data_IF_137853108681
#
_entry.id   IF_137853108681
#
_cell.length_a   1.000
_cell.length_b   1.000
_cell.length_c   1.000
_cell.angle_alpha   90.00
_cell.angle_beta   90.00
_cell.angle_gamma   90.00
#
_symmetry.space_group_name_H-M   'P 1'
#
loop_
_entity.id
_entity.type
_entity.pdbx_description
1 polymer ?
#
# COMPACT_ATOMS: atom_id res chain seq x y z
N UNK A 1 -11.26 -10.49 24.19
CA UNK A 1 -10.18 -10.60 24.38
C UNK A 1 -8.76 -11.29 23.59
N UNK A 2 -9.30 -12.76 22.81
CA UNK A 2 -8.51 -13.23 22.10
C UNK A 2 -8.26 -12.70 21.08
N UNK A 3 -9.91 -12.04 20.22
CA UNK A 3 -9.74 -11.54 18.92
C UNK A 3 -9.28 -10.16 19.05
N UNK A 4 -9.13 -9.79 20.04
CA UNK A 4 -8.38 -8.32 20.23
C UNK A 4 -6.86 -8.78 20.32
N UNK A 5 -6.05 -9.64 20.86
CA UNK A 5 -4.92 -10.08 21.00
C UNK A 5 -4.65 -10.40 19.68
N UNK A 6 -5.26 -11.00 19.01
CA UNK A 6 -4.76 -11.35 17.31
C UNK A 6 -4.26 -9.95 16.85
N UNK A 7 -5.78 -9.69 17.07
CA UNK A 7 -5.69 -7.77 16.26
C UNK A 7 -4.58 -7.26 16.50
N UNK A 8 -4.17 -7.22 17.64
CA UNK A 8 -2.88 -6.18 18.32
C UNK A 8 -1.56 -6.61 17.91
N UNK A 9 -1.43 -8.12 17.93
CA UNK A 9 -0.71 -8.70 17.15
C UNK A 9 -0.27 -9.44 15.67
N UNK A 10 -1.43 -9.05 14.63
CA UNK A 10 -1.25 -9.14 13.37
C UNK A 10 -0.02 -9.02 12.35
N UNK A 11 0.76 -8.01 12.85
CA UNK A 11 1.88 -8.30 11.88
C UNK A 11 3.11 -8.74 12.54
N UNK A 12 3.39 -9.02 13.66
CA UNK A 12 4.20 -10.18 14.66
C UNK A 12 4.03 -11.78 14.01
N UNK A 13 2.34 -11.89 14.06
CA UNK A 13 1.57 -13.44 13.65
C UNK A 13 2.26 -13.32 12.26
N UNK A 14 1.47 -12.65 11.28
CA UNK A 14 1.83 -12.79 9.85
C UNK A 14 3.58 -13.17 9.60
N UNK A 15 4.24 -12.48 9.95
CA UNK A 15 5.69 -12.46 10.32
C UNK A 15 6.39 -13.44 10.57
N UNK A 16 5.80 -14.09 11.43
CA UNK A 16 5.89 -15.94 11.86
C UNK A 16 5.57 -16.62 11.75
N UNK A 17 4.84 -16.72 11.10
CA UNK A 17 4.01 -17.65 10.33
C UNK A 17 3.71 -17.78 8.79
N UNK A 18 4.04 -16.69 8.34
CA UNK A 18 3.98 -16.59 6.81
C UNK A 18 5.06 -16.27 6.23
N UNK A 19 6.18 -16.23 6.95
CA UNK A 19 7.47 -15.53 6.86
C UNK A 19 7.81 -14.54 5.57
N UNK A 20 6.89 -13.82 5.89
CA UNK A 20 6.74 -12.23 5.20
C UNK A 20 6.27 -11.31 6.40
N UNK A 21 6.70 -10.21 5.75
CA UNK A 21 5.60 -8.80 6.39
C UNK A 21 4.11 -8.82 6.15
N UNK A 22 3.55 -8.30 7.25
CA UNK A 22 2.46 -7.67 7.13
C UNK A 22 2.10 -6.78 5.78
N UNK A 23 1.39 -6.80 4.96
CA UNK A 23 1.07 -5.94 3.76
C UNK A 23 -0.24 -5.23 3.68
N UNK A 24 0.53 -3.90 3.53
CA UNK A 24 -1.41 -2.73 3.21
C UNK A 24 -0.86 -2.29 2.52
N UNK A 25 -1.75 -2.29 1.37
CA UNK A 25 -2.01 -2.13 0.11
C UNK A 25 -3.42 -1.01 0.30
N UNK A 26 -1.92 0.73 -0.04
CA UNK A 26 -3.09 1.74 0.03
C UNK A 26 -2.80 2.51 -1.03
N UNK A 27 -4.00 3.51 -1.41
CA UNK A 27 -4.08 4.33 -2.84
C UNK A 27 -5.15 4.98 -2.33
N UNK A 28 -5.13 6.55 -2.72
CA UNK A 28 -5.81 7.78 -3.16
C UNK A 28 -6.86 8.10 -4.72
N UNK A 29 -8.24 7.47 -4.58
CA UNK A 29 -8.79 7.81 -5.78
C UNK A 29 -9.92 9.01 -5.59
N UNK A 30 -10.23 9.11 -6.81
CA UNK A 30 -11.30 10.18 -7.01
C UNK A 30 -12.80 9.16 -7.41
N UNK A 31 -14.29 10.26 -6.84
CA UNK A 31 -15.46 9.59 -6.90
C UNK A 31 -15.44 8.38 -8.30
N UNK A 32 -14.68 8.45 -9.27
CA UNK A 32 -15.07 7.68 -10.17
C UNK A 32 -13.73 7.17 -10.86
N UNK A 33 -13.25 6.41 -9.59
CA UNK A 33 -12.32 5.32 -9.59
C UNK A 33 -10.40 5.71 -10.10
N UNK A 34 -10.15 7.09 -10.19
CA UNK A 34 -8.87 7.60 -10.93
C UNK A 34 -8.31 7.74 -10.04
N UNK A 35 -7.11 7.33 -10.21
CA UNK A 35 -5.66 7.81 -9.36
C UNK A 35 -5.09 8.69 -9.74
N UNK A 36 -5.12 9.48 -10.95
CA UNK A 36 -4.63 10.73 -11.24
C UNK A 36 -5.67 11.45 -12.79
N UNK A 37 -4.95 12.26 -12.92
CA UNK A 37 -5.79 12.85 -14.09
C UNK A 37 -4.76 13.32 -15.34
N UNK A 38 -5.18 12.37 -16.10
CA UNK A 38 -4.41 12.39 -17.36
C UNK A 38 -2.99 12.37 -17.58
N UNK A 39 -2.57 11.13 -16.60
CA UNK A 39 -1.50 10.89 -16.15
C UNK A 39 -0.45 11.87 -14.84
N UNK A 40 -1.40 12.67 -14.79
CA UNK A 40 -0.69 14.05 -13.90
C UNK A 40 -1.22 13.86 -12.76
N UNK A 41 0.00 13.92 -11.58
CA UNK A 41 -0.24 13.70 -9.96
C UNK A 41 -1.66 14.75 -9.47
N UNK A 42 -2.69 14.60 -8.70
CA UNK A 42 -3.76 15.14 -8.45
C UNK A 42 -4.03 15.41 -6.98
N UNK A 43 -3.96 16.61 -6.51
CA UNK A 43 -4.22 15.78 -4.87
C UNK A 43 -5.47 15.08 -4.51
N UNK A 44 -5.84 14.28 -3.96
CA UNK A 44 -6.84 13.72 -3.72
C UNK A 44 -7.45 13.71 -2.33
N UNK A 45 -6.05 13.29 -1.20
CA UNK A 45 -6.63 13.35 -0.06
C UNK A 45 -6.48 14.90 0.54
N UNK A 46 -7.41 14.63 1.14
CA UNK A 46 -7.51 16.45 2.69
C UNK A 46 -6.18 15.99 3.29
N UNK A 47 -6.43 17.98 3.81
CA UNK A 47 -5.14 17.97 4.64
C UNK A 47 -5.11 16.85 6.12
N UNK A 48 -6.64 16.33 6.23
CA UNK A 48 -6.60 15.57 7.57
C UNK A 48 -6.24 14.02 7.02
N UNK A 49 -6.73 13.86 5.94
CA UNK A 49 -6.68 12.23 5.70
C UNK A 49 -5.29 12.07 4.73
N UNK A 50 -4.42 13.17 4.73
CA UNK A 50 -2.92 12.91 4.53
C UNK A 50 -2.16 12.94 5.33
N UNK A 51 -2.54 13.50 7.01
CA UNK A 51 -1.94 13.43 8.49
C UNK A 51 -2.82 11.71 8.76
N UNK A 52 -3.33 11.31 8.74
CA UNK A 52 -4.10 9.70 8.77
C UNK A 52 -2.98 8.84 7.37
N UNK A 53 -2.40 9.51 6.45
CA UNK A 53 -1.02 8.85 5.49
C UNK A 53 0.24 8.56 6.34
N UNK A 54 0.48 9.97 6.92
CA UNK A 54 1.48 10.04 7.56
C UNK A 54 1.62 8.99 8.88
N UNK A 55 0.75 9.45 9.07
CA UNK A 55 0.37 7.73 10.83
C UNK A 55 0.61 6.73 10.37
N UNK A 56 -0.08 6.55 9.14
CA UNK A 56 -0.04 5.12 8.88
C UNK A 56 1.27 4.38 8.71
N UNK A 57 2.07 5.93 7.88
CA UNK A 57 3.61 5.42 7.60
C UNK A 57 4.63 5.23 8.83
N UNK A 58 4.22 6.24 10.00
CA UNK A 58 4.70 6.18 11.02
C UNK A 58 4.59 4.80 11.74
N UNK A 59 3.80 3.97 12.03
CA UNK A 59 3.52 2.87 12.04
C UNK A 59 3.88 1.62 11.82
N UNK A 60 4.70 1.84 10.58
CA UNK A 60 5.10 0.24 9.67
C UNK A 60 6.43 0.66 9.42
N UNK A 61 7.24 -0.53 9.14
CA UNK A 61 8.75 -1.05 8.72
C UNK A 61 9.09 -0.06 7.83
N UNK A 62 8.50 -0.46 6.82
CA UNK A 62 8.71 0.12 4.99
C UNK A 62 7.86 0.55 4.69
N UNK A 63 7.71 0.90 3.20
CA UNK A 63 7.00 1.44 2.49
C UNK A 63 7.61 1.82 0.85
N UNK A 64 6.88 0.70 0.14
CA UNK A 64 7.01 0.84 -1.22
C UNK A 64 6.62 1.49 -2.20
N UNK A 65 7.03 1.94 -3.40
CA UNK A 65 6.60 1.84 -4.27
C UNK A 65 6.86 1.38 -5.82
N UNK A 66 6.63 1.56 -6.78
CA UNK A 66 7.21 1.25 -8.09
C UNK A 66 7.79 2.47 -8.57
N UNK A 67 8.80 2.14 -9.96
CA UNK A 67 9.70 3.16 -10.58
C UNK A 67 8.92 4.04 -11.07
N UNK A 68 8.14 4.04 -11.63
CA UNK A 68 7.16 5.03 -12.49
C UNK A 68 6.57 5.89 -11.35
N UNK A 69 5.97 5.81 -10.57
CA UNK A 69 5.40 6.32 -9.36
C UNK A 69 6.45 6.77 -8.83
N UNK A 70 7.78 6.21 -8.35
CA UNK A 70 9.09 7.08 -7.49
C UNK A 70 9.60 8.46 -8.89
N UNK A 71 9.59 8.09 -10.19
CA UNK A 71 10.25 9.15 -10.95
C UNK A 71 9.10 9.63 -11.23
N UNK A 72 7.61 9.97 -10.91
CA UNK A 72 6.69 10.90 -11.57
C UNK A 72 6.64 12.14 -10.54
N UNK A 73 6.25 11.34 -9.00
CA UNK A 73 5.90 12.13 -7.69
C UNK A 73 6.51 12.68 -7.30
N UNK A 74 8.57 11.81 -7.44
CA UNK A 74 9.64 11.95 -5.92
C UNK A 74 9.20 12.31 -5.20
N UNK A 75 8.48 11.89 -4.50
CA UNK A 75 7.47 11.48 -3.03
C UNK A 75 8.41 11.17 -1.96
N UNK A 76 8.91 11.98 -0.92
CA UNK A 76 9.56 11.24 0.25
C UNK A 76 9.48 10.17 0.87
N UNK A 77 8.33 10.08 0.50
CA UNK A 77 7.23 8.34 1.69
C UNK A 77 7.64 8.88 2.98
N UNK A 78 8.10 9.58 3.50
CA UNK A 78 8.50 10.10 4.93
C UNK A 78 7.22 10.58 5.78
N UNK A 79 7.04 10.84 6.82
CA UNK A 79 6.54 11.06 7.74
C UNK A 79 6.81 12.51 8.31
N UNK A 80 5.92 13.58 7.61
CA UNK A 80 6.09 14.75 8.42
C UNK A 80 4.66 15.47 9.12
N UNK A 81 3.68 14.89 8.83
CA UNK A 81 2.36 15.41 9.47
C UNK A 81 2.14 14.52 10.37
N UNK A 82 2.95 13.59 11.11
CA UNK A 82 2.77 12.95 12.01
C UNK A 82 3.61 12.62 12.79
N UNK A 83 3.76 12.33 14.23
CA UNK A 83 5.38 11.77 14.99
C UNK A 83 5.57 10.98 14.79
N UNK A 84 6.66 10.23 14.47
CA UNK A 84 7.01 8.87 14.34
C UNK A 84 8.88 8.62 13.78
N UNK A 85 9.13 7.96 13.22
CA UNK A 85 9.97 7.39 12.83
C UNK A 85 9.42 6.91 11.15
N UNK A 86 10.80 7.34 10.24
CA UNK A 86 10.14 7.23 8.75
C UNK A 86 10.55 5.94 8.48
N UNK A 87 9.25 5.13 7.48
CA UNK A 87 9.63 4.09 7.48
C UNK A 87 10.94 3.63 6.19
N UNK A 88 11.09 2.38 6.40
CA UNK A 88 12.46 2.31 4.92
C UNK A 88 11.86 2.14 3.47
N UNK A 89 12.29 3.45 2.75
CA UNK A 89 11.86 3.39 1.78
C UNK A 89 12.40 2.60 0.39
N UNK A 90 11.53 1.93 -0.16
CA UNK A 90 11.77 0.80 -0.97
C UNK A 90 11.34 1.04 -2.41
N UNK A 91 11.71 0.99 -3.60
CA UNK A 91 11.65 1.11 -5.08
C UNK A 91 11.82 -0.05 -5.87
N UNK A 92 10.51 -0.61 -6.62
CA UNK A 92 10.51 -2.01 -7.58
C UNK A 92 11.72 -1.20 -8.92
N UNK A 93 12.68 -1.32 -8.73
CA UNK A 93 13.13 -0.57 -10.24
C UNK A 93 14.35 -1.77 -10.73
N UNK A 94 13.88 -2.33 -11.77
CA UNK A 94 14.97 -3.14 -12.60
C UNK A 94 16.49 -2.57 -12.94
N UNK A 95 16.21 -1.36 -13.11
CA UNK A 95 18.03 -0.83 -13.34
C UNK A 95 18.44 -0.22 -11.88
N UNK A 96 18.01 0.23 -11.16
CA UNK A 96 18.66 0.72 -10.23
C UNK A 96 17.69 -0.12 -8.63
N UNK A 97 18.21 -1.66 -8.54
CA UNK A 97 17.66 -1.98 -7.20
C UNK A 97 17.96 -2.17 -6.05
N UNK A 98 16.79 -1.92 -5.15
CA UNK A 98 17.07 -1.54 -3.82
C UNK A 98 16.86 -3.13 -3.21
N UNK A 99 16.93 -4.38 -3.67
CA UNK A 99 16.67 -5.52 -3.28
C UNK A 99 18.02 -5.80 -4.09
N UNK A 100 18.92 -6.64 -3.10
CA UNK A 100 19.83 -7.77 -3.80
C UNK A 100 19.27 -8.77 -4.35
N UNK A 101 19.98 -9.13 -5.40
CA UNK A 101 19.97 -10.59 -6.01
C UNK A 101 18.30 -10.90 -6.07
N UNK A 102 17.82 -9.93 -6.78
CA UNK A 102 16.17 -10.35 -6.96
C UNK A 102 16.06 -10.73 -8.65
N UNK A 103 16.01 -11.89 -9.15
CA UNK A 103 15.78 -12.16 -10.75
C UNK A 103 14.43 -11.96 -11.38
N UNK A 104 14.33 -10.56 -12.08
CA UNK A 104 13.52 -9.84 -12.64
C UNK A 104 13.04 -10.31 -14.02
N UNK A 105 14.11 -11.47 -14.93
CA UNK A 105 13.59 -12.03 -15.72
C UNK A 105 12.27 -12.89 -15.73
N UNK A 106 12.04 -13.39 -14.25
CA UNK A 106 11.05 -14.35 -13.48
C UNK A 106 9.74 -13.47 -13.81
N UNK A 107 8.42 -14.13 -13.56
CA UNK A 107 7.37 -12.96 -13.94
C UNK A 107 7.08 -12.47 -12.69
N UNK A 108 5.80 -11.70 -12.55
CA UNK A 108 5.68 -10.26 -11.32
C UNK A 108 5.57 -10.60 -10.12
N UNK A 109 4.63 -12.43 -10.02
CA UNK A 109 4.34 -12.50 -8.95
C UNK A 109 5.70 -13.30 -7.79
N UNK A 110 6.76 -14.23 -9.11
CA UNK A 110 7.89 -14.92 -8.57
C UNK A 110 8.91 -13.43 -8.12
N UNK A 111 8.62 -12.30 -8.88
CA UNK A 111 9.86 -11.28 -7.69
C UNK A 111 9.35 -10.72 -7.00
N UNK A 112 7.80 -10.24 -6.82
CA UNK A 112 7.19 -9.83 -5.37
C UNK A 112 7.12 -11.09 -4.30
N UNK A 113 7.44 -12.55 -4.32
CA UNK A 113 8.05 -13.61 -3.87
C UNK A 113 9.26 -13.22 -3.02
N UNK A 114 10.08 -12.88 -4.11
CA UNK A 114 11.64 -12.72 -3.89
C UNK A 114 11.63 -11.51 -2.46
N UNK A 115 10.66 -10.82 -3.02
CA UNK A 115 11.21 -9.40 -2.15
C UNK A 115 10.68 -9.66 -1.04
N UNK A 116 9.21 -10.18 -1.04
CA UNK A 116 8.60 -10.83 0.62
C UNK A 116 9.97 -11.36 1.80
N UNK A 117 10.77 -12.60 0.74
CA UNK A 117 12.02 -13.63 1.37
C UNK A 117 12.70 -12.29 1.87
N UNK A 118 13.10 -11.28 0.68
CA UNK A 118 14.53 -10.34 1.43
C UNK A 118 13.96 -9.61 2.87
N UNK A 119 12.56 -9.12 2.43
CA UNK A 119 12.13 -8.28 3.85
C UNK A 119 12.29 -9.05 5.15
N UNK A 120 11.69 -10.39 4.68
CA UNK A 120 11.69 -11.49 6.16
C UNK A 120 13.08 -11.41 6.73
N UNK A 121 13.85 -11.82 5.75
CA UNK A 121 15.86 -11.82 6.32
C UNK A 121 16.11 -10.55 6.66
N UNK A 122 15.39 -9.72 6.46
CA UNK A 122 15.87 -8.32 6.60
C UNK A 122 15.11 -8.03 7.97
N UNK A 123 14.67 -8.93 9.41
CA UNK A 123 13.77 -8.29 9.96
C UNK A 123 12.30 -7.56 9.79
N UNK A 124 12.18 -7.26 8.43
CA UNK A 124 10.59 -6.13 8.48
C UNK A 124 9.56 -7.10 8.89
N UNK A 125 9.02 -6.54 9.45
CA UNK A 125 7.22 -7.09 10.17
C UNK A 125 7.04 -6.48 9.18
N UNK A 126 6.45 -5.19 8.71
CA UNK A 126 5.11 -4.34 8.19
C UNK A 126 5.77 -3.95 6.79
N UNK A 127 5.04 -3.80 6.26
CA UNK A 127 5.19 -2.78 4.25
C UNK A 127 3.94 -2.33 3.86
N UNK A 128 4.04 -1.00 4.19
CA UNK A 128 3.05 -0.55 2.98
C UNK A 128 3.52 -0.47 1.41
N UNK A 129 2.37 -0.54 0.72
CA UNK A 129 2.66 -0.58 -1.04
C UNK A 129 1.61 1.30 -1.14
N UNK A 130 2.05 2.11 -1.56
CA UNK A 130 1.96 3.19 -2.19
C UNK A 130 1.84 3.62 -3.53
N UNK A 131 2.25 3.06 -3.76
CA UNK A 131 2.68 3.36 -5.66
C UNK A 131 2.15 2.45 -7.01
N UNK A 132 1.74 3.11 -7.46
CA UNK A 132 1.75 2.90 -8.76
C UNK A 132 -0.06 1.63 -8.84
N UNK A 133 -0.74 2.10 -9.90
CA UNK A 133 -2.32 0.98 -10.41
C UNK A 133 -1.27 -0.76 -10.33
N UNK A 134 -0.21 -0.74 -11.36
CA UNK A 134 0.04 -2.00 -11.72
C UNK A 134 0.82 -2.26 -10.59
N UNK A 135 1.85 -1.94 -9.46
CA UNK A 135 2.03 -2.36 -8.50
C UNK A 135 0.82 -2.94 -7.72
N UNK A 136 0.07 -2.20 -6.70
CA UNK A 136 -0.55 -2.30 -6.78
C UNK A 136 -1.74 -4.10 -6.87
N UNK A 137 -1.96 -3.97 -9.03
CA UNK A 137 -2.53 -4.81 -8.99
C UNK A 137 -1.23 -6.13 -9.14
N UNK A 138 -0.64 -5.91 -9.18
CA UNK A 138 0.58 -7.32 -9.21
C UNK A 138 0.65 -8.06 -8.11
N UNK A 139 0.50 -6.96 -6.32
CA UNK A 139 0.02 -7.44 -5.52
C UNK A 139 -1.25 -8.51 -5.18
N UNK A 140 -2.22 -7.65 -5.39
CA UNK A 140 -3.60 -8.44 -5.20
C UNK A 140 -3.50 -9.77 -6.66
N UNK A 141 -3.51 -9.88 -7.74
CA UNK A 141 -3.10 -10.71 -7.99
C UNK A 141 -2.20 -12.00 -7.74
N UNK A 142 -1.27 -11.60 -6.80
CA UNK A 142 -0.67 -12.50 -6.26
C UNK A 142 -0.99 -13.00 -5.60
N UNK A 143 -2.14 -12.27 -4.81
CA UNK A 143 -2.74 -12.68 -3.38
C UNK A 143 -1.46 -12.13 -2.14
N UNK A 144 -0.65 -11.32 -2.09
CA UNK A 144 0.41 -10.87 -1.64
C UNK A 144 -0.80 -9.76 -0.90
N UNK A 145 -1.69 -9.37 0.21
CA UNK A 145 -1.76 -8.37 0.85
C UNK A 145 -2.62 -9.35 1.88
N UNK A 146 -2.76 -8.84 3.50
CA UNK A 146 -3.36 -8.73 4.36
C UNK A 146 -4.12 -7.62 4.45
N UNK A 147 -4.17 -6.44 4.35
CA UNK A 147 -5.19 -5.24 4.54
C UNK A 147 -5.12 -4.22 3.11
N UNK A 148 -6.26 -3.96 3.06
CA UNK A 148 -6.49 -2.53 2.04
C UNK A 148 -7.02 -1.24 2.05
N UNK A 149 -6.67 -0.62 1.80
CA UNK A 149 -7.02 0.78 2.33
C UNK A 149 -7.20 1.66 1.21
N UNK A 150 -8.45 2.12 1.13
CA UNK A 150 -8.82 2.88 -0.26
C UNK A 150 -9.34 4.36 0.33
N UNK A 151 -9.05 5.25 0.20
CA UNK A 151 -9.15 6.94 0.12
C UNK A 151 -10.08 7.11 -1.37
N UNK A 152 -11.15 7.62 -1.29
CA UNK A 152 -12.04 8.01 -1.77
C UNK A 152 -12.38 9.51 -2.02
N UNK A 153 -12.35 10.14 -2.62
CA UNK A 153 -12.69 11.71 -2.39
C UNK A 153 -13.64 11.89 -3.54
N UNK A 154 -15.05 12.35 -2.75
CA UNK A 154 -16.68 11.53 -2.59
C UNK A 154 -16.81 13.17 -3.31
N UNK A 155 -16.20 14.43 -3.66
CA UNK A 155 -16.27 15.45 -4.33
C UNK A 155 -15.83 15.50 -5.97
N UNK A 156 -14.53 14.85 -5.67
CA UNK A 156 -13.70 15.01 -7.30
C UNK A 156 -14.15 14.06 -8.78
N UNK A 157 -14.10 14.30 -9.31
CA UNK A 157 -14.11 13.41 -10.52
C UNK A 157 -13.15 14.16 -12.12
N UNK A 158 -12.41 13.00 -12.05
CA UNK A 158 -12.11 13.11 -13.74
C UNK A 158 -12.59 12.84 -14.86
N UNK A 159 -11.95 12.88 -16.09
CA UNK A 159 -12.86 12.57 -17.29
C UNK A 159 -11.77 11.01 -17.93
N UNK A 160 -10.78 11.19 -17.64
CA UNK A 160 -9.40 10.44 -18.16
C UNK A 160 -8.62 9.85 -17.03
N UNK A 161 -8.23 9.47 -16.92
CA UNK A 161 -6.58 9.33 -15.43
C UNK A 161 -6.02 7.60 -15.62
N UNK A 162 -5.66 7.23 -14.74
CA UNK A 162 -5.12 5.93 -14.55
C UNK A 162 -5.84 5.28 -13.80
N UNK A 163 -6.47 4.42 -14.04
CA UNK A 163 -7.64 3.74 -13.39
C UNK A 163 -6.81 3.12 -11.75
N UNK A 164 -7.96 3.11 -10.86
CA UNK A 164 -7.83 2.62 -9.49
C UNK A 164 -7.31 1.28 -9.82
N UNK A 165 -6.81 0.19 -8.58
CA UNK A 165 -6.42 -1.59 -8.88
C UNK A 165 -8.10 -1.74 -8.71
N UNK A 166 -8.21 -2.87 -9.21
CA UNK A 166 -9.67 -3.64 -9.19
C UNK A 166 -9.50 -4.88 -7.77
N UNK A 167 -10.55 -4.77 -6.99
CA UNK A 167 -10.61 -5.48 -5.64
C UNK A 167 -11.04 -6.89 -6.34
N UNK A 168 -10.65 -7.98 -5.48
CA UNK A 168 -10.64 -9.14 -5.25
C UNK A 168 -12.78 -9.46 -5.25
N UNK A 169 -13.32 -10.20 -6.35
CA UNK A 169 -14.72 -9.67 -6.00
C UNK A 169 -15.51 -10.04 -4.99
N UNK A 170 -15.13 -10.92 -3.77
CA UNK A 170 -15.89 -11.30 -2.51
C UNK A 170 -15.26 -10.32 -1.42
N UNK A 171 -14.24 -9.32 -1.43
CA UNK A 171 -14.18 -8.19 -0.50
C UNK A 171 -14.90 -7.45 0.16
N UNK A 172 -15.25 -7.69 1.16
CA UNK A 172 -16.49 -6.47 1.68
C UNK A 172 -15.35 -5.52 2.81
N UNK A 173 -15.43 -4.20 3.02
CA UNK A 173 -15.07 -3.71 4.00
C UNK A 173 -15.14 -3.73 5.30
N UNK A 174 -14.36 -4.04 6.08
CA UNK A 174 -14.37 -4.11 8.01
C UNK A 174 -15.02 -2.58 8.16
N UNK A 175 -14.29 -1.70 7.96
CA UNK A 175 -14.59 -0.72 8.55
C UNK A 175 -14.91 0.55 7.20
N UNK A 176 -15.35 1.48 7.30
CA UNK A 176 -16.04 2.70 6.45
C UNK A 176 -16.02 3.92 7.67
N UNK A 177 -15.43 4.96 6.97
CA UNK A 177 -15.16 6.12 7.63
C UNK A 177 -15.21 7.47 6.77
N UNK A 178 -15.67 8.04 7.01
CA UNK A 178 -16.32 9.52 6.44
C UNK A 178 -15.16 10.64 7.14
N UNK A 179 -14.65 11.29 6.34
CA UNK A 179 -13.98 13.03 6.69
C UNK A 179 -14.08 13.73 6.08
N UNK A 180 -14.52 14.29 6.10
CA UNK A 180 -15.47 15.76 5.25
C UNK A 180 -15.86 15.68 3.25
N UNK A 181 -15.03 15.68 2.67
CA UNK A 181 -15.17 15.28 1.14
C UNK A 181 -14.24 13.54 0.92
N UNK A 182 -13.39 12.92 2.26
CA UNK A 182 -12.71 11.95 1.96
C UNK A 182 -13.85 10.99 2.52
N UNK A 183 -13.92 9.62 2.05
CA UNK A 183 -14.22 8.17 2.95
C UNK A 183 -12.57 7.33 2.54
N UNK A 184 -12.81 7.00 4.07
CA UNK A 184 -11.41 5.77 3.89
C UNK A 184 -12.22 4.11 4.04
N UNK A 185 -12.29 3.50 3.18
CA UNK A 185 -12.17 2.04 3.25
C UNK A 185 -11.67 1.34 3.83
N UNK A 186 -11.51 -0.02 5.07
CA UNK A 186 -10.59 -0.74 4.94
C UNK A 186 -11.36 -2.02 4.97
N UNK A 187 -10.41 -2.64 4.06
CA UNK A 187 -10.88 -4.44 3.79
C UNK A 187 -9.14 -5.37 4.39
N UNK A 188 -9.90 -6.13 5.12
CA UNK A 188 -8.82 -7.45 5.62
C UNK A 188 -9.28 -8.60 4.59
N UNK A 189 -8.07 -9.41 4.48
CA UNK A 189 -8.42 -10.53 4.08
C UNK A 189 -8.63 -11.65 5.23
N UNK A 190 -9.52 -12.73 4.69
CA UNK A 190 -10.22 -13.55 5.80
C UNK A 190 -8.89 -14.48 6.41
N UNK A 191 -8.59 -14.69 7.67
CA UNK A 191 -7.30 -15.37 7.83
C UNK A 191 -8.08 -16.87 8.54
N UNK A 192 -7.80 -17.69 7.35
CA UNK A 192 -8.55 -19.36 6.99
C UNK A 192 -7.08 -20.07 8.00
#
# INVERSE_FOLDING_TARGET
MESECLELNKRFITYNTHQRPYIILKWAQTANGFLDNEGKGMAVSSAFTKMLSHKLRAENDAILVGRVTDERDHSLLNVRDWYGKNPVRLVIDRHHPCFDGLDFSKGKAEVLHQIMSFLYINKVQSLIVEGGAITHQSFLDAGLWDEIRIETATSKFVKTGTEAPRLPHDVKPISHAEYDDNVIDIYERSRH
#
